data_IF_090500541070
#
_entry.id   IF_090500541070
#
_cell.length_a   1.000
_cell.length_b   1.000
_cell.length_c   1.000
_cell.angle_alpha   90.00
_cell.angle_beta   90.00
_cell.angle_gamma   90.00
#
_symmetry.space_group_name_H-M   'P 1'
#
loop_
_entity.id
_entity.type
_entity.pdbx_description
1 polymer ?
#
# COMPACT_ATOMS: atom_id res chain seq x y z
N UNK A 1 1.90 -18.23 4.49
CA UNK A 1 2.24 -18.95 2.56
C UNK A 1 1.62 -17.82 1.72
N UNK A 2 0.17 -17.50 1.93
CA UNK A 2 -0.63 -17.07 0.65
C UNK A 2 0.06 -15.91 -0.09
N UNK A 3 0.72 -14.93 1.29
CA UNK A 3 1.11 -13.80 0.48
C UNK A 3 2.47 -13.62 -0.42
N UNK A 4 3.71 -14.54 -0.06
CA UNK A 4 4.48 -14.78 -1.01
C UNK A 4 4.27 -15.10 -2.32
N UNK A 5 3.22 -16.41 -2.00
CA UNK A 5 2.95 -16.75 -3.53
C UNK A 5 2.08 -15.70 -4.45
N UNK A 6 1.82 -15.20 -3.86
CA UNK A 6 1.01 -14.33 -4.59
C UNK A 6 1.91 -12.91 -5.59
N UNK A 7 2.73 -12.60 -4.17
CA UNK A 7 4.09 -11.63 -4.93
C UNK A 7 4.59 -12.53 -6.03
N UNK A 8 5.42 -13.77 -5.91
CA UNK A 8 5.17 -14.32 -7.03
C UNK A 8 4.43 -14.14 -8.10
N UNK A 9 3.39 -14.32 -7.98
CA UNK A 9 2.59 -14.64 -8.89
C UNK A 9 2.45 -12.90 -9.83
N UNK A 10 3.11 -12.09 -9.31
CA UNK A 10 2.67 -10.53 -9.81
C UNK A 10 4.15 -10.57 -10.45
N UNK A 11 5.17 -10.99 -10.31
CA UNK A 11 6.42 -10.44 -10.59
C UNK A 11 6.61 -11.51 -11.76
N UNK A 12 5.31 -12.77 -12.18
CA UNK A 12 5.35 -13.82 -13.21
C UNK A 12 4.82 -13.11 -14.30
N UNK A 13 3.79 -12.03 -13.78
CA UNK A 13 3.44 -11.71 -15.22
C UNK A 13 4.06 -9.89 -15.71
N UNK A 14 5.38 -9.54 -15.15
CA UNK A 14 5.95 -8.57 -15.02
C UNK A 14 5.62 -7.35 -14.17
N UNK A 15 4.45 -7.56 -13.21
CA UNK A 15 3.92 -6.76 -12.40
C UNK A 15 5.42 -6.51 -10.96
N UNK A 16 5.62 -5.26 -10.47
CA UNK A 16 6.51 -5.38 -9.45
C UNK A 16 5.52 -5.68 -8.16
N UNK A 17 6.37 -6.13 -7.06
CA UNK A 17 6.16 -6.58 -6.07
C UNK A 17 6.01 -5.37 -4.85
N UNK A 18 6.87 -4.96 -5.59
CA UNK A 18 6.84 -3.36 -4.04
C UNK A 18 7.41 -1.87 -5.17
N UNK A 19 7.44 -1.03 -4.20
CA UNK A 19 7.26 0.62 -4.96
C UNK A 19 8.78 0.57 -5.36
N UNK A 20 9.84 0.26 -5.17
CA UNK A 20 10.92 0.42 -5.97
C UNK A 20 10.77 0.00 -7.36
N UNK A 21 10.26 -1.24 -7.49
CA UNK A 21 9.69 -1.62 -9.17
C UNK A 21 9.00 -0.61 -9.60
N UNK A 22 8.27 0.52 -9.18
CA UNK A 22 7.13 1.17 -10.18
C UNK A 22 8.00 2.75 -9.78
N UNK A 23 9.04 2.99 -8.94
CA UNK A 23 9.36 4.00 -9.17
C UNK A 23 9.46 5.40 -8.09
N UNK A 24 8.02 4.66 -7.10
CA UNK A 24 7.85 5.72 -5.95
C UNK A 24 8.72 5.27 -4.52
N UNK A 25 8.43 6.64 -4.49
CA UNK A 25 9.38 6.98 -3.33
C UNK A 25 8.94 7.51 -1.59
N UNK A 26 9.53 7.28 -0.53
CA UNK A 26 9.21 7.16 0.68
C UNK A 26 8.43 8.35 0.61
N UNK A 27 9.16 9.70 0.33
CA UNK A 27 8.61 10.64 -0.54
C UNK A 27 7.04 11.01 -0.35
N UNK A 28 6.54 10.68 -1.21
CA UNK A 28 5.30 10.36 -1.92
C UNK A 28 4.24 10.05 -1.36
N UNK A 29 4.51 8.95 0.09
CA UNK A 29 3.70 8.74 0.77
C UNK A 29 2.50 9.46 1.05
N UNK A 30 2.99 10.93 1.87
CA UNK A 30 1.87 11.77 2.43
C UNK A 30 0.93 12.25 1.48
N UNK A 31 1.71 12.27 -0.16
CA UNK A 31 0.60 12.45 -1.11
C UNK A 31 -0.59 11.44 -1.46
N UNK A 32 0.09 10.17 -1.46
CA UNK A 32 -1.14 9.54 -1.29
C UNK A 32 -1.68 8.59 -0.53
N UNK A 33 -1.14 8.79 0.61
CA UNK A 33 -2.13 8.92 1.63
C UNK A 33 -3.40 10.12 1.94
N UNK A 34 -3.07 11.01 1.41
CA UNK A 34 -4.00 12.44 1.43
C UNK A 34 -5.17 12.05 0.48
N UNK A 35 -4.68 11.49 -1.01
CA UNK A 35 -5.79 11.00 -1.76
C UNK A 35 -6.60 10.04 -1.21
N UNK A 36 -6.18 9.31 -0.48
CA UNK A 36 -7.93 8.25 0.27
C UNK A 36 -8.70 8.91 1.01
N UNK A 37 -8.12 10.28 1.13
CA UNK A 37 -10.02 10.67 1.91
C UNK A 37 -10.45 10.25 3.25
N UNK A 38 -9.73 9.52 3.86
CA UNK A 38 -9.52 9.34 5.29
C UNK A 38 -9.54 10.47 6.30
N UNK A 39 -10.43 11.74 6.33
CA UNK A 39 -10.97 12.36 7.46
C UNK A 39 -12.07 12.11 8.18
N UNK A 40 -12.12 13.14 9.13
CA UNK A 40 -13.31 12.86 9.65
C UNK A 40 -13.92 11.63 10.16
N UNK A 41 -12.55 10.52 10.71
CA UNK A 41 -12.83 9.44 10.93
C UNK A 41 -13.34 8.18 10.75
N UNK A 42 -13.14 8.63 8.80
CA UNK A 42 -13.27 7.60 7.55
C UNK A 42 -12.85 6.43 7.70
N UNK A 43 -12.76 5.50 7.36
CA UNK A 43 -11.84 4.21 7.55
C UNK A 43 -12.07 3.50 6.15
N UNK A 44 -11.00 2.83 5.35
CA UNK A 44 -10.83 2.17 4.31
C UNK A 44 -10.92 0.49 4.70
N UNK A 45 -11.29 -0.22 4.01
CA UNK A 45 -11.18 -1.50 4.19
C UNK A 45 -12.52 -2.21 4.71
N UNK A 46 -13.05 -3.91 4.22
CA UNK A 46 -14.18 -4.18 4.45
C UNK A 46 -14.21 -5.04 5.95
N UNK A 47 -12.78 -5.76 6.12
CA UNK A 47 -12.73 -6.76 6.89
C UNK A 47 -11.89 -5.73 8.34
N UNK A 48 -10.79 -5.39 7.82
CA UNK A 48 -10.58 -4.80 9.12
C UNK A 48 -10.41 -2.82 8.63
N UNK A 49 -10.72 -1.97 9.46
CA UNK A 49 -10.71 -0.90 9.50
C UNK A 49 -9.68 -0.34 9.42
N UNK A 50 -9.30 0.46 8.57
CA UNK A 50 -7.75 1.23 8.02
C UNK A 50 -7.73 2.77 8.39
N UNK A 51 -7.34 3.01 9.42
CA UNK A 51 -6.84 4.53 9.30
C UNK A 51 -6.21 5.56 8.39
N UNK A 52 -5.47 6.40 8.21
CA UNK A 52 -4.56 7.43 7.34
C UNK A 52 -3.49 6.78 7.86
N UNK A 53 -3.20 6.48 9.38
CA UNK A 53 -2.06 6.10 10.14
C UNK A 53 -1.57 4.85 9.63
N UNK A 54 -2.54 3.63 9.37
CA UNK A 54 -2.50 2.33 9.20
C UNK A 54 -1.89 2.01 7.64
N UNK A 55 -3.08 2.76 6.78
CA UNK A 55 -2.39 3.02 5.47
C UNK A 55 -0.60 3.45 5.31
N UNK A 56 -0.16 4.62 5.68
CA UNK A 56 0.88 5.37 5.51
C UNK A 56 2.39 4.23 6.34
N UNK A 57 1.42 3.10 7.64
CA UNK A 57 2.20 2.11 7.36
C UNK A 57 2.30 1.19 6.59
N UNK A 58 1.29 0.57 5.99
CA UNK A 58 1.02 0.00 4.72
C UNK A 58 2.16 0.15 3.58
N UNK A 59 2.30 1.76 3.32
CA UNK A 59 3.07 2.05 2.06
C UNK A 59 3.97 2.01 2.67
N UNK A 60 4.98 2.00 3.79
CA UNK A 60 6.03 2.06 4.01
C UNK A 60 6.88 0.30 3.97
N UNK A 61 6.02 -0.26 4.17
CA UNK A 61 6.45 -1.60 4.18
C UNK A 61 6.70 -2.21 2.23
N UNK A 62 6.00 -1.29 1.66
CA UNK A 62 6.61 -1.39 0.67
C UNK A 62 7.88 -0.87 -0.85
N UNK A 63 8.12 0.13 0.76
CA UNK A 63 9.06 0.87 -0.06
C UNK A 63 10.76 0.13 0.14
#
# INVERSE_FOLDING_TARGET
EGIKRLQQTFVSFGLPSDFAGMGAREEDIPAMVGKLGLTDGKTLGGYVPLTAADCTSIYKLMV
#
